data_IF_067941039163
#
_entry.id   IF_067941039163
#
_cell.length_a   1.000
_cell.length_b   1.000
_cell.length_c   1.000
_cell.angle_alpha   90.00
_cell.angle_beta   90.00
_cell.angle_gamma   90.00
#
_symmetry.space_group_name_H-M   'P 1'
#
loop_
_entity.id
_entity.type
_entity.pdbx_description
1 polymer ?
#
# COMPACT_ATOMS: atom_id res chain seq x y z
N UNK A 1 14.15 -5.42 -15.40
CA UNK A 1 13.30 -5.38 -14.48
C UNK A 1 13.87 -4.31 -13.48
N UNK A 2 12.95 -3.38 -12.73
CA UNK A 2 13.86 -2.15 -11.74
C UNK A 2 14.44 -2.70 -10.67
N UNK A 3 15.66 -2.52 -10.22
CA UNK A 3 16.47 -2.71 -9.05
C UNK A 3 15.77 -1.91 -8.31
N UNK A 4 15.23 -2.13 -7.02
CA UNK A 4 15.10 -1.03 -5.74
C UNK A 4 16.25 -1.07 -5.02
N UNK A 5 16.80 -0.43 -4.47
CA UNK A 5 17.54 -0.04 -3.39
C UNK A 5 16.93 -1.07 -1.98
N UNK A 6 17.91 -2.01 -1.71
CA UNK A 6 17.08 -3.07 -0.34
C UNK A 6 17.10 -1.99 0.94
N UNK A 7 18.16 -1.17 1.02
CA UNK A 7 17.77 -0.70 2.61
C UNK A 7 16.96 0.12 2.40
N UNK A 8 16.57 1.11 1.65
CA UNK A 8 15.12 2.04 1.63
C UNK A 8 13.70 0.92 1.66
N UNK A 9 13.80 0.14 1.18
CA UNK A 9 12.65 -0.91 1.41
C UNK A 9 12.70 -1.76 2.94
N UNK A 10 13.83 -1.93 3.30
CA UNK A 10 14.02 -2.21 4.42
C UNK A 10 13.51 -1.38 6.07
N UNK A 11 13.76 -0.30 5.06
CA UNK A 11 14.02 1.30 6.07
C UNK A 11 12.53 1.27 6.95
N UNK A 12 12.49 1.29 8.50
CA UNK A 12 11.00 1.39 9.27
C UNK A 12 11.10 2.55 9.83
N UNK A 13 9.87 3.04 10.40
CA UNK A 13 9.66 3.76 11.33
C UNK A 13 9.41 3.10 12.95
N UNK A 14 9.49 3.73 13.97
CA UNK A 14 9.36 3.24 15.14
C UNK A 14 7.79 2.50 15.04
N UNK A 15 6.87 2.69 14.42
CA UNK A 15 5.70 1.48 14.80
C UNK A 15 6.18 0.78 13.84
N UNK A 16 7.01 0.29 12.76
CA UNK A 16 6.68 -0.91 12.22
C UNK A 16 6.44 -1.05 10.56
N UNK A 17 5.92 0.76 10.24
CA UNK A 17 5.85 1.13 9.16
C UNK A 17 6.64 1.47 8.17
N UNK A 18 7.10 1.11 7.13
CA UNK A 18 7.97 0.98 5.84
C UNK A 18 7.08 1.93 5.29
N UNK A 19 7.66 1.97 3.88
CA UNK A 19 7.55 2.73 2.94
C UNK A 19 6.13 2.60 1.96
N UNK A 20 5.47 1.35 2.03
CA UNK A 20 4.56 1.10 1.25
C UNK A 20 3.02 1.36 2.41
N UNK A 21 3.10 1.83 3.67
CA UNK A 21 2.91 2.26 4.90
C UNK A 21 2.10 3.29 4.43
N UNK A 22 3.35 4.44 4.22
CA UNK A 22 3.30 5.59 4.38
C UNK A 22 2.55 5.80 2.57
N UNK A 23 2.71 5.09 1.59
CA UNK A 23 2.55 5.55 1.10
C UNK A 23 0.70 5.33 0.46
N UNK A 24 -0.02 4.67 1.33
CA UNK A 24 -1.14 4.36 1.68
C UNK A 24 -1.52 5.36 2.74
N UNK A 25 -0.94 5.66 3.48
CA UNK A 25 -1.38 6.36 4.59
C UNK A 25 -1.70 8.07 3.83
N UNK A 26 -0.78 8.50 2.97
CA UNK A 26 -0.60 10.04 2.47
C UNK A 26 -1.10 9.57 0.95
N UNK A 27 -1.90 8.40 0.81
CA UNK A 27 -2.95 8.76 -0.60
C UNK A 27 -1.96 8.66 -1.85
N UNK A 28 -0.20 8.28 -1.61
CA UNK A 28 0.74 8.63 -3.00
C UNK A 28 0.20 7.12 -3.68
N UNK A 29 -0.55 7.28 -4.64
CA UNK A 29 -0.52 6.04 -5.79
C UNK A 29 0.39 5.85 -6.86
N UNK A 30 0.90 6.94 -7.51
CA UNK A 30 2.32 7.22 -8.26
C UNK A 30 3.31 6.19 -7.49
N UNK A 31 3.73 6.20 -6.11
CA UNK A 31 4.54 5.90 -5.32
C UNK A 31 3.98 4.30 -5.09
N UNK A 32 3.21 4.35 -4.53
CA UNK A 32 2.53 2.76 -4.67
C UNK A 32 2.54 2.09 -5.78
N UNK A 33 2.03 2.56 -6.92
CA UNK A 33 2.45 1.63 -8.27
C UNK A 33 3.90 1.27 -8.72
N UNK A 34 4.69 2.49 -7.95
CA UNK A 34 6.20 1.87 -8.63
C UNK A 34 6.77 1.45 -7.69
N UNK A 35 6.24 0.92 -6.21
CA UNK A 35 6.35 0.03 -5.36
C UNK A 35 5.94 -1.31 -5.92
N UNK A 36 4.98 -1.59 -6.27
CA UNK A 36 4.57 -3.16 -7.00
C UNK A 36 5.48 -3.49 -8.21
N UNK A 37 5.98 -2.22 -9.22
CA UNK A 37 6.80 -2.79 -10.25
C UNK A 37 7.98 -3.66 -9.39
N UNK A 38 8.52 -3.21 -8.66
CA UNK A 38 9.78 -3.56 -8.26
C UNK A 38 9.91 -5.20 -7.85
N UNK A 39 10.75 -5.74 -7.85
CA UNK A 39 11.46 -7.57 -7.26
C UNK A 39 11.45 -7.60 -5.75
N UNK A 40 11.27 -8.66 -5.77
CA UNK A 40 11.05 -8.82 -4.26
C UNK A 40 10.05 -8.30 -3.77
N UNK A 41 8.43 -7.33 -3.94
CA UNK A 41 7.60 -6.78 -3.43
C UNK A 41 6.90 -8.01 -2.54
N UNK A 42 6.45 -8.88 -3.25
CA UNK A 42 5.91 -9.95 -2.44
C UNK A 42 6.23 -10.23 -0.85
N UNK A 43 7.82 -10.56 -0.64
CA UNK A 43 8.27 -10.55 0.10
C UNK A 43 8.77 -9.73 0.73
N UNK A 44 8.60 -8.05 0.88
CA UNK A 44 8.82 -7.04 1.72
C UNK A 44 6.84 -6.73 1.89
N UNK A 45 6.13 -7.24 1.50
CA UNK A 45 4.45 -6.76 1.58
C UNK A 45 4.10 -7.74 2.28
N UNK A 46 4.83 -8.94 2.68
CA UNK A 46 4.64 -10.29 4.15
C UNK A 46 5.77 -10.13 5.19
N UNK A 47 6.92 -9.41 5.16
CA UNK A 47 7.65 -8.76 6.47
C UNK A 47 6.95 -7.84 6.33
N UNK A 48 6.57 -6.54 6.02
CA UNK A 48 6.18 -5.66 6.27
C UNK A 48 4.67 -5.02 5.99
N UNK A 49 4.23 -6.08 5.99
CA UNK A 49 2.63 -5.59 5.73
C UNK A 49 1.34 -5.09 6.99
N UNK A 50 2.74 -5.44 8.29
CA UNK A 50 1.68 -5.30 9.59
C UNK A 50 2.46 -4.41 10.67
N UNK A 51 2.02 -3.31 11.29
CA UNK A 51 2.71 -2.40 11.94
C UNK A 51 2.65 -2.93 13.06
N UNK A 52 3.54 -2.21 14.51
CA UNK A 52 3.59 -3.00 15.64
C UNK A 52 2.08 -2.70 16.55
N UNK A 53 0.93 -2.16 16.09
CA UNK A 53 -0.14 -2.24 16.63
C UNK A 53 -1.07 -3.37 16.49
N UNK A 54 -0.60 -4.21 14.89
CA UNK A 54 -1.58 -5.32 14.14
C UNK A 54 -2.00 -4.80 13.41
N UNK A 55 -2.41 -3.26 12.82
CA UNK A 55 -2.63 -2.80 11.92
C UNK A 55 -1.92 -3.25 10.34
N UNK A 56 -2.69 -3.76 9.63
CA UNK A 56 -2.34 -4.71 8.23
C UNK A 56 -2.23 -3.23 6.88
N UNK A 57 -1.52 -3.43 5.73
CA UNK A 57 -1.81 -2.11 4.81
C UNK A 57 -3.60 -1.99 4.70
N UNK A 58 -4.55 -2.32 4.96
CA UNK A 58 -5.60 -2.17 4.46
C UNK A 58 -6.59 -1.43 5.87
N UNK A 59 -5.64 -1.89 7.08
CA UNK A 59 -6.48 -0.45 7.86
C UNK A 59 -5.64 0.72 8.05
N UNK A 60 -4.61 0.17 7.46
CA UNK A 60 -3.82 2.01 7.06
C UNK A 60 -4.34 2.82 6.23
N UNK A 61 -5.11 2.18 5.08
CA UNK A 61 -6.28 2.55 3.87
C UNK A 61 -7.22 3.08 4.11
N UNK A 62 -7.64 2.68 5.31
CA UNK A 62 -9.16 3.12 6.27
C UNK A 62 -8.97 4.34 7.11
N UNK A 63 -7.20 4.21 7.54
CA UNK A 63 -7.30 5.38 8.05
C UNK A 63 -7.51 6.91 7.38
N UNK A 64 -8.08 7.66 7.77
CA UNK A 64 -8.24 9.11 7.13
C UNK A 64 -6.96 9.53 7.74
N UNK A 65 -6.05 9.60 7.04
CA UNK A 65 -4.56 9.82 6.71
C UNK A 65 -4.42 11.64 7.66
N UNK A 66 -2.96 11.83 7.57
CA UNK A 66 -3.03 13.15 7.60
C UNK A 66 -3.12 14.30 6.77
N UNK A 67 -3.54 13.64 5.49
CA UNK A 67 -3.92 14.25 4.36
C UNK A 67 -5.16 15.07 4.08
N UNK A 68 -6.04 14.55 5.38
CA UNK A 68 -7.32 15.39 5.57
C UNK A 68 -6.94 16.29 6.95
N UNK A 69 -6.31 17.29 6.00
CA UNK A 69 -6.01 18.84 6.53
C UNK A 69 -7.80 19.72 6.55
N UNK A 70 -8.16 19.59 7.81
CA UNK A 70 -9.33 19.82 8.44
C UNK A 70 -9.06 21.81 7.33
N UNK A 71 -8.19 22.34 7.03
CA UNK A 71 -8.17 23.63 6.79
C UNK A 71 -7.99 23.96 5.38
N UNK A 72 -7.70 23.01 4.90
CA UNK A 72 -7.77 22.92 3.15
C UNK A 72 -9.29 22.89 2.43
N UNK A 73 -9.62 24.27 2.06
CA UNK A 73 -11.11 24.87 1.70
C UNK A 73 -11.38 24.05 0.79
N UNK A 74 -11.87 22.85 1.09
CA UNK A 74 -12.40 21.50 -0.28
C UNK A 74 -13.48 21.51 0.92
N UNK A 75 -14.86 21.24 0.33
CA UNK A 75 -16.00 21.12 0.93
C UNK A 75 -16.22 19.97 1.05
N UNK A 76 -17.02 19.16 1.42
CA UNK A 76 -17.42 17.81 2.36
C UNK A 76 -17.78 16.84 0.88
N UNK A 77 -18.13 17.06 0.30
CA UNK A 77 -18.69 16.26 -1.26
C UNK A 77 -17.19 16.00 -1.63
N UNK A 78 -16.19 16.96 -1.93
CA UNK A 78 -15.15 16.47 -2.78
C UNK A 78 -14.24 15.78 -2.40
N UNK A 79 -13.97 16.14 -0.99
CA UNK A 79 -13.22 14.99 0.30
C UNK A 79 -13.77 14.11 0.23
N UNK A 80 -14.89 13.56 0.04
CA UNK A 80 -15.39 12.52 0.03
C UNK A 80 -15.68 11.57 -1.04
N UNK A 81 -15.49 12.47 -2.33
CA UNK A 81 -15.34 11.77 -3.96
C UNK A 81 -14.11 11.37 -3.89
N UNK A 82 -13.13 12.17 -3.32
CA UNK A 82 -11.62 11.80 -3.60
C UNK A 82 -11.34 10.71 -2.51
N UNK A 83 -11.75 10.02 -1.32
CA UNK A 83 -11.54 8.79 -0.51
C UNK A 83 -12.41 7.61 -1.16
N UNK A 84 -13.84 7.93 -1.97
CA UNK A 84 -14.44 7.12 -2.62
C UNK A 84 -13.39 6.69 -4.22
N UNK A 85 -12.97 7.46 -4.66
CA UNK A 85 -11.65 7.23 -5.89
C UNK A 85 -10.47 5.98 -5.01
N UNK A 86 -10.08 6.43 -4.06
CA UNK A 86 -9.14 6.50 -3.77
C UNK A 86 -9.53 4.79 -3.13
N UNK A 87 -10.94 4.28 -2.45
CA UNK A 87 -11.00 3.27 -2.52
C UNK A 87 -11.46 2.14 -3.24
N UNK A 88 -11.77 3.24 -4.29
CA UNK A 88 -11.86 1.84 -5.29
C UNK A 88 -10.53 1.47 -6.18
N UNK A 89 -8.88 2.68 -6.10
CA UNK A 89 -8.12 2.15 -6.41
C UNK A 89 -7.49 0.80 -5.06
N UNK A 90 -7.47 1.18 -3.86
CA UNK A 90 -6.95 -0.16 -3.08
C UNK A 90 -8.11 -0.85 -3.27
N UNK A 91 -8.88 -1.07 -3.27
CA UNK A 91 -9.46 -2.22 -4.24
C UNK A 91 -9.14 -2.86 -5.37
N UNK A 92 -8.75 -2.08 -6.37
CA UNK A 92 -8.16 -2.49 -7.30
C UNK A 92 -6.99 -3.25 -7.38
N UNK A 93 -6.13 -2.45 -6.37
CA UNK A 93 -4.94 -2.26 -6.26
C UNK A 93 -4.79 -4.28 -5.24
N UNK A 94 -5.98 -4.17 -4.39
CA UNK A 94 -5.60 -5.25 -3.41
C UNK A 94 -6.21 -7.14 -4.64
N UNK A 95 -7.49 -6.66 -5.35
CA UNK A 95 -7.92 -7.72 -6.40
C UNK A 95 -6.79 -7.71 -7.22
N UNK A 96 -5.54 -7.10 -7.95
CA UNK A 96 -4.81 -7.35 -8.73
C UNK A 96 -3.48 -8.24 -7.89
N UNK A 97 -3.27 -7.49 -6.29
CA UNK A 97 -2.07 -8.40 -5.81
C UNK A 97 -2.33 -9.47 -5.71
N UNK A 98 -3.61 -9.85 -4.79
CA UNK A 98 -4.51 -11.43 -5.13
C UNK A 98 -4.26 -12.08 -6.31
N UNK A 99 -4.53 -11.66 -7.24
CA UNK A 99 -4.93 -12.58 -9.03
C UNK A 99 -3.19 -12.59 -8.95
N UNK A 100 -2.48 -11.91 -8.67
CA UNK A 100 -0.79 -12.24 -9.12
C UNK A 100 0.03 -13.14 -8.03
N UNK A 101 -0.83 -13.40 -6.76
CA UNK A 101 -0.19 -13.79 -5.62
C UNK A 101 -0.95 -15.64 -6.39
N UNK A 102 -2.05 -15.57 -6.62
CA UNK A 102 -2.86 -17.19 -6.87
C UNK A 102 -2.41 -17.27 -8.17
N UNK A 103 -1.73 -16.54 -8.84
CA UNK A 103 -0.92 -16.88 -10.30
C UNK A 103 0.17 -18.13 -9.98
N UNK A 104 0.92 -17.43 -9.08
CA UNK A 104 2.16 -17.93 -8.60
C UNK A 104 2.57 -19.04 -7.76
N UNK A 105 1.33 -18.88 -6.69
CA UNK A 105 1.18 -20.89 -6.11
C UNK A 105 0.49 -21.60 -6.99
N UNK A 106 -0.43 -21.57 -8.06
CA UNK A 106 0.01 -22.79 -9.18
C UNK A 106 1.59 -23.58 -10.07
N UNK A 107 2.37 -22.14 -10.01
CA UNK A 107 3.10 -22.85 -10.70
C UNK A 107 4.01 -23.50 -9.74
N UNK A 108 3.96 -23.61 -8.52
CA UNK A 108 4.61 -24.40 -7.14
C UNK A 108 4.29 -26.01 -6.72
N UNK A 109 3.29 -26.14 -7.47
CA UNK A 109 2.71 -27.56 -7.00
C UNK A 109 2.92 -28.70 -7.95
N UNK A 110 3.69 -28.31 -9.20
CA UNK A 110 3.53 -29.30 -10.26
C UNK A 110 5.14 -29.31 -10.83
N UNK A 111 6.30 -29.51 -9.42
CA UNK A 111 7.46 -29.77 -9.26
C UNK A 111 7.70 -31.37 -8.29
#
# INVERSE_FOLDING_TARGET
MRDANSDLLSSMDSCNRGIFSYAIMYRKQNVFQLMLGLEGQKETFRRYGMDKFGNNLLHLAAYLGPSFNPKTRYGAALQMQREIQWFKVSHLISTYIYSKISHSNNYNILN
#
